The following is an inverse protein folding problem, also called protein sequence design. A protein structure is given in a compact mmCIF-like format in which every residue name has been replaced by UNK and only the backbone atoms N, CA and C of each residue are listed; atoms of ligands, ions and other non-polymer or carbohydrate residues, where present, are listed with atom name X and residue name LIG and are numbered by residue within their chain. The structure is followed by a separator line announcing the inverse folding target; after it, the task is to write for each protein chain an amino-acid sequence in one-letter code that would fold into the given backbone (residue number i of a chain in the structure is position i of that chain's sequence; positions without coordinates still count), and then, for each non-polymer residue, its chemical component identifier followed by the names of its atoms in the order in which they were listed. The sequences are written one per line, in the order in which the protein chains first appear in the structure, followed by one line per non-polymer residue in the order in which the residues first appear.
data_IF_676136228858
#
_entry.id   IF_676136228858
#
_cell.length_a   1.000
_cell.length_b   1.000
_cell.length_c   1.000
_cell.angle_alpha   90.00
_cell.angle_beta   90.00
_cell.angle_gamma   90.00
#
_symmetry.space_group_name_H-M   'P 1'
#
loop_
_entity.id
_entity.type
_entity.pdbx_description
1 polymer ?
#
# COMPACT_ATOMS: atom_id res chain seq x y z
N UNK A 1 -9.77 -14.51 21.61
CA UNK A 1 -10.09 -13.22 21.07
C UNK A 1 -9.40 -12.23 22.43
N UNK A 2 -8.07 -12.11 21.50
CA UNK A 2 -7.25 -11.03 22.50
C UNK A 2 -8.16 -9.64 22.26
N UNK A 3 -6.76 -8.94 23.48
CA UNK A 3 -7.67 -7.23 23.69
C UNK A 3 -7.16 -6.47 22.25
N UNK A 4 -6.08 -6.96 21.43
CA UNK A 4 -6.06 -6.52 20.34
C UNK A 4 -6.86 -6.77 18.92
N UNK A 5 -7.56 -7.86 18.83
CA UNK A 5 -8.36 -8.37 18.37
C UNK A 5 -9.83 -7.41 18.25
N UNK A 6 -10.02 -7.57 19.67
CA UNK A 6 -11.29 -6.56 19.76
C UNK A 6 -11.23 -4.87 19.44
N UNK A 7 -10.02 -4.89 19.47
CA UNK A 7 -9.63 -3.27 19.51
C UNK A 7 -9.98 -3.00 17.88
N UNK A 8 -9.58 -4.03 16.65
CA UNK A 8 -9.43 -3.82 15.58
C UNK A 8 -10.82 -4.68 14.69
N UNK A 9 -11.85 -4.92 15.73
CA UNK A 9 -13.50 -5.29 15.42
C UNK A 9 -13.54 -4.16 15.40
N UNK A 10 -13.48 -3.28 16.42
CA UNK A 10 -14.30 -1.94 17.26
C UNK A 10 -13.70 -1.04 15.88
N UNK A 11 -12.32 -0.91 15.79
CA UNK A 11 -11.88 0.14 14.34
C UNK A 11 -12.80 -0.17 13.05
N UNK A 12 -13.09 -1.36 12.85
CA UNK A 12 -13.83 -1.50 11.65
C UNK A 12 -15.07 -1.13 11.66
N UNK A 13 -15.52 -1.35 12.83
CA UNK A 13 -17.10 -1.18 13.04
C UNK A 13 -17.31 0.67 13.35
N UNK A 14 -16.32 0.96 13.86
CA UNK A 14 -16.63 2.62 13.60
C UNK A 14 -16.09 3.33 12.13
N UNK A 15 -15.38 2.69 11.50
CA UNK A 15 -14.82 3.26 9.75
C UNK A 15 -16.08 2.55 8.87
N UNK A 16 -17.50 1.52 9.47
CA UNK A 16 -18.31 1.01 8.19
C UNK A 16 -19.83 2.66 9.22
N UNK A 17 -19.63 2.68 10.36
CA UNK A 17 -20.84 3.86 10.83
C UNK A 17 -20.56 5.06 10.34
N UNK A 18 -19.36 5.58 10.47
CA UNK A 18 -18.58 6.92 9.52
C UNK A 18 -19.57 7.12 8.34
N UNK A 19 -20.20 8.32 8.11
CA UNK A 19 -20.46 8.62 6.36
C UNK A 19 -19.71 9.68 5.77
N UNK A 20 -19.73 9.77 4.56
CA UNK A 20 -18.90 11.19 4.20
C UNK A 20 -20.03 11.33 3.08
N UNK A 21 -20.79 12.52 2.82
CA UNK A 21 -21.69 12.88 2.27
C UNK A 21 -20.83 12.89 0.64
N UNK A 22 -21.28 12.70 -0.21
CA UNK A 22 -20.69 12.72 -1.62
C UNK A 22 -20.34 13.79 -2.02
N UNK A 23 -21.12 15.40 -1.56
CA UNK A 23 -21.10 16.35 -2.17
C UNK A 23 -19.43 16.46 -1.85
N UNK A 24 -18.93 16.35 -0.77
CA UNK A 24 -17.55 16.23 0.01
C UNK A 24 -16.36 15.69 -1.27
N UNK A 25 -17.02 14.59 -1.92
CA UNK A 25 -16.12 13.93 -2.27
C UNK A 25 -15.60 14.09 -3.69
N UNK A 26 -14.67 13.83 -4.04
CA UNK A 26 -14.20 14.13 -6.05
C UNK A 26 -15.20 13.16 -6.57
N UNK A 27 -15.41 13.38 -7.54
CA UNK A 27 -16.28 11.98 -8.72
C UNK A 27 -16.08 10.94 -8.53
N UNK A 28 -14.81 10.71 -8.59
CA UNK A 28 -14.31 9.09 -8.41
C UNK A 28 -14.89 8.35 -7.30
N UNK A 29 -14.65 9.18 -6.17
CA UNK A 29 -15.16 8.46 -4.68
C UNK A 29 -16.27 8.52 -4.24
N UNK A 30 -17.16 9.06 -4.93
CA UNK A 30 -18.61 8.88 -4.24
C UNK A 30 -19.60 8.00 -4.85
N UNK A 31 -20.09 7.17 -3.92
CA UNK A 31 -21.41 6.36 -4.69
C UNK A 31 -22.61 7.13 -5.75
N UNK A 32 -22.53 6.13 -6.55
CA UNK A 32 -23.89 6.61 -6.77
C UNK A 32 -24.85 5.94 -6.75
N UNK A 33 -25.55 5.21 -6.04
CA UNK A 33 -26.32 4.35 -5.80
C UNK A 33 -26.71 4.84 -4.40
N UNK A 34 -26.23 5.77 -3.72
CA UNK A 34 -26.45 6.10 -1.98
C UNK A 34 -25.59 7.69 -2.27
N UNK A 35 -26.32 8.25 -1.34
CA UNK A 35 -25.95 9.94 -1.08
C UNK A 35 -24.31 10.50 -0.16
N UNK A 36 -23.70 9.38 -0.11
CA UNK A 36 -22.80 9.47 0.64
C UNK A 36 -21.94 7.82 0.40
N UNK A 37 -20.83 7.61 1.22
CA UNK A 37 -19.67 6.96 1.49
C UNK A 37 -18.74 6.77 2.69
N UNK A 38 -19.29 5.37 3.19
CA UNK A 38 -18.37 5.22 4.74
C UNK A 38 -17.20 5.21 4.47
N UNK A 39 -16.17 5.88 5.86
CA UNK A 39 -14.70 5.58 6.15
C UNK A 39 -14.17 4.46 5.14
N UNK A 40 -14.82 3.12 5.67
CA UNK A 40 -14.03 2.38 5.30
C UNK A 40 -14.10 2.17 4.06
N UNK A 41 -15.30 2.16 2.83
CA UNK A 41 -15.68 1.78 1.72
C UNK A 41 -14.36 3.33 0.87
N UNK A 42 -14.10 4.41 1.43
CA UNK A 42 -13.63 5.68 1.11
C UNK A 42 -12.19 4.72 1.34
N UNK A 43 -11.58 3.89 2.26
CA UNK A 43 -10.10 3.69 2.53
C UNK A 43 -10.02 2.84 1.40
N UNK A 44 -10.78 1.79 1.50
CA UNK A 44 -10.70 0.74 0.24
C UNK A 44 -10.27 0.99 -1.33
N UNK A 45 -10.95 2.29 -1.44
CA UNK A 45 -11.19 2.91 -2.84
C UNK A 45 -9.08 3.86 -2.32
N UNK A 46 -8.81 4.29 -1.97
CA UNK A 46 -7.63 5.23 -1.78
C UNK A 46 -6.84 3.60 -1.68
N UNK A 47 -6.86 2.75 -1.01
CA UNK A 47 -5.87 1.57 -1.21
C UNK A 47 -5.78 1.11 -2.47
N UNK A 48 -7.19 0.84 -3.21
CA UNK A 48 -7.02 -0.15 -4.59
C UNK A 48 -6.87 1.36 -5.67
N UNK A 49 -6.17 2.28 -5.40
CA UNK A 49 -5.68 3.50 -6.19
C UNK A 49 -4.02 3.87 -5.87
N UNK A 50 -3.14 3.07 -4.70
CA UNK A 50 -1.94 2.92 -4.25
C UNK A 50 -1.72 2.04 -5.00
N UNK A 51 -1.96 1.59 -6.70
CA UNK A 51 -1.55 0.66 -7.29
C UNK A 51 -0.21 1.33 -7.24
N UNK A 52 1.25 0.49 -6.90
CA UNK A 52 2.29 1.18 -6.66
C UNK A 52 2.57 -0.12 -5.63
N UNK A 53 4.51 -0.10 -6.34
CA UNK A 53 5.15 -1.30 -5.17
C UNK A 53 5.56 0.39 -4.28
N UNK A 54 5.08 -0.24 -3.09
CA UNK A 54 6.09 0.50 -1.59
C UNK A 54 7.07 0.67 -1.66
N UNK A 55 7.79 1.93 -1.28
CA UNK A 55 8.96 2.05 -0.95
C UNK A 55 9.64 1.19 -1.07
N UNK A 56 9.23 0.14 0.13
CA UNK A 56 10.04 -0.82 0.71
C UNK A 56 10.02 -1.80 -0.64
N UNK A 57 9.08 -2.34 -1.32
CA UNK A 57 9.30 -3.23 -2.23
C UNK A 57 10.21 -2.75 -3.15
N UNK A 58 9.90 -1.40 -3.97
CA UNK A 58 10.88 -1.22 -5.07
C UNK A 58 12.58 -0.94 -4.28
N UNK A 59 12.73 -0.96 -3.09
CA UNK A 59 14.04 -0.78 -2.20
C UNK A 59 14.74 -2.24 -2.35
N UNK A 60 13.64 -3.47 -1.96
CA UNK A 60 13.99 -4.82 -2.15
C UNK A 60 14.40 -5.38 -3.55
N UNK A 61 13.63 -4.90 -4.78
CA UNK A 61 13.69 -5.18 -5.67
C UNK A 61 14.89 -4.96 -6.27
N UNK A 62 15.77 -3.65 -6.11
CA UNK A 62 16.84 -2.64 -6.33
C UNK A 62 18.01 -3.68 -5.79
N UNK A 63 17.93 -4.27 -4.69
CA UNK A 63 18.87 -4.84 -3.76
C UNK A 63 18.98 -6.08 -4.56
N UNK A 64 17.66 -6.99 -4.69
CA UNK A 64 17.89 -8.04 -5.39
C UNK A 64 18.87 -8.06 -6.66
N UNK A 65 18.36 -6.94 -7.46
CA UNK A 65 19.33 -6.69 -8.84
C UNK A 65 20.74 -6.51 -8.20
N UNK A 66 20.72 -5.62 -7.59
CA UNK A 66 22.42 -5.90 -6.89
C UNK A 66 23.41 -6.62 -6.48
N UNK A 67 22.42 -7.58 -5.92
CA UNK A 67 23.28 -8.80 -5.39
C UNK A 67 23.05 -9.82 -6.86
N UNK A 68 22.69 -9.95 -7.77
CA UNK A 68 22.69 -10.93 -8.88
C UNK A 68 23.76 -10.11 -9.79
N UNK A 69 23.89 -8.69 -9.92
CA UNK A 69 25.09 -8.03 -10.91
C UNK A 69 26.32 -8.18 -9.72
N UNK A 70 26.17 -8.20 -8.76
CA UNK A 70 27.60 -8.39 -7.56
C UNK A 70 28.30 -10.40 -7.73
N UNK A 71 27.00 -10.95 -7.84
CA UNK A 71 27.04 -12.36 -7.89
C UNK A 71 27.81 -13.24 -9.43
N UNK A 72 27.40 -11.91 -10.50
CA UNK A 72 28.25 -12.12 -11.84
C UNK A 72 29.51 -11.91 -12.05
N UNK A 73 29.60 -10.71 -10.96
CA UNK A 73 31.40 -10.21 -11.01
C UNK A 73 32.49 -11.07 -10.36
N UNK A 74 31.20 -11.88 -8.82
CA UNK A 74 32.13 -12.61 -8.54
C UNK A 74 32.50 -13.59 -9.51
N UNK A 75 31.42 -14.73 -9.79
CA UNK A 75 31.55 -15.32 -10.72
C UNK A 75 32.54 -15.42 -12.02
N UNK A 76 33.06 -14.46 -12.47
CA UNK A 76 33.79 -13.71 -13.44
C UNK A 76 35.34 -13.79 -13.01
N UNK A 77 35.42 -13.51 -11.83
CA UNK A 77 36.73 -13.16 -10.68
C UNK A 77 36.79 -11.26 -11.09
N UNK A 78 35.54 -10.73 -11.32
CA UNK A 78 36.27 -9.08 -11.81
C UNK A 78 35.83 -8.47 -10.16
N UNK A 79 36.82 -7.60 -9.98
CA UNK A 79 36.53 -6.49 -9.05
C UNK A 79 34.84 -6.09 -8.72
N UNK A 80 34.74 -5.88 -7.49
CA UNK A 80 32.87 -5.50 -7.59
C UNK A 80 33.12 -4.07 -7.75
N UNK A 81 32.39 -3.73 -8.84
CA UNK A 81 32.04 -2.61 -8.81
C UNK A 81 30.73 -1.84 -8.61
N UNK A 82 30.79 -1.08 -7.20
CA UNK A 82 29.63 -0.71 -6.34
C UNK A 82 28.47 -0.16 -6.81
N UNK A 83 27.26 -0.38 -7.24
CA UNK A 83 26.24 0.37 -8.09
C UNK A 83 25.83 1.03 -7.02
N UNK A 84 25.97 2.81 -7.44
CA UNK A 84 25.34 3.67 -6.54
C UNK A 84 23.91 4.35 -6.57
N UNK A 85 23.42 4.05 -5.15
CA UNK A 85 21.92 3.93 -5.13
C UNK A 85 21.33 6.10 -6.18
#
# INVERSE_FOLDING_TARGET
MNGYELIAEFEKLIKDMIVVPNHWLPEDFRDNRTDSVSLADLERKCDAREIGETDHQIEKREKDRRIAAYAVMIEHGQEIEYIMK
#
